data_IF_263305181141
#
_entry.id   IF_263305181141
#
_cell.length_a   1.000
_cell.length_b   1.000
_cell.length_c   1.000
_cell.angle_alpha   90.00
_cell.angle_beta   90.00
_cell.angle_gamma   90.00
#
_symmetry.space_group_name_H-M   'P 1'
#
loop_
_entity.id
_entity.type
_entity.pdbx_description
1 polymer ?
#
# COMPACT_ATOMS: atom_id res chain seq x y z
N UNK A 1 51.00 -15.41 5.69
CA UNK A 1 51.78 -14.82 6.71
C UNK A 1 52.32 -13.55 6.09
N UNK A 2 52.33 -12.54 7.08
CA UNK A 2 52.90 -10.80 7.75
C UNK A 2 52.57 -10.28 6.34
N UNK A 3 52.05 -8.92 6.74
CA UNK A 3 52.78 -8.12 7.49
C UNK A 3 51.59 -7.05 8.32
N UNK A 4 51.03 -7.07 9.23
CA UNK A 4 50.86 -5.47 9.98
C UNK A 4 50.36 -4.52 9.59
N UNK A 5 49.30 -4.48 9.97
CA UNK A 5 48.29 -3.11 11.35
C UNK A 5 48.99 -2.04 11.06
N UNK A 6 48.84 -0.82 10.98
CA UNK A 6 48.59 0.48 11.61
C UNK A 6 48.04 1.13 10.48
N UNK A 7 47.08 2.70 10.37
CA UNK A 7 46.79 3.21 11.63
C UNK A 7 45.36 3.57 11.61
N UNK A 8 44.79 3.50 13.07
CA UNK A 8 43.82 3.96 13.90
C UNK A 8 44.07 5.25 14.06
N UNK A 9 43.07 6.54 14.42
CA UNK A 9 43.66 7.95 15.00
C UNK A 9 43.43 9.53 13.83
N UNK A 10 42.96 9.83 13.55
CA UNK A 10 42.92 11.22 13.53
C UNK A 10 41.28 11.52 14.03
N UNK A 11 41.39 12.30 15.48
CA UNK A 11 39.81 12.61 15.43
C UNK A 11 39.84 13.88 15.46
N UNK A 12 38.56 14.28 15.30
CA UNK A 12 37.77 15.58 16.07
C UNK A 12 38.07 16.68 15.33
N UNK A 13 37.58 17.77 14.84
CA UNK A 13 37.05 19.13 15.08
C UNK A 13 35.63 19.46 15.10
N UNK A 14 35.24 20.12 16.06
CA UNK A 14 34.08 20.26 16.62
C UNK A 14 33.37 21.41 15.70
N UNK A 15 31.95 21.51 15.63
CA UNK A 15 30.77 22.34 15.07
C UNK A 15 29.95 22.02 16.13
N UNK A 16 29.54 22.80 17.39
CA UNK A 16 28.49 22.80 18.02
C UNK A 16 27.89 24.30 17.53
N UNK A 17 26.48 24.14 16.93
CA UNK A 17 25.88 25.40 17.22
C UNK A 17 24.46 25.29 17.26
N UNK A 18 23.47 25.40 18.30
CA UNK A 18 22.57 25.22 19.03
C UNK A 18 21.26 26.71 18.63
N UNK A 19 20.69 25.93 17.49
CA UNK A 19 19.11 27.31 17.69
C UNK A 19 17.99 26.01 17.89
N UNK A 20 17.44 26.11 18.51
CA UNK A 20 16.34 26.70 19.30
C UNK A 20 14.72 26.61 18.29
N UNK A 21 13.76 25.72 19.38
CA UNK A 21 12.53 25.37 18.97
C UNK A 21 11.40 26.28 19.64
N UNK A 22 10.92 26.75 18.43
CA UNK A 22 9.53 27.42 18.45
C UNK A 22 8.76 27.22 19.99
N UNK A 23 8.00 27.71 20.81
CA UNK A 23 7.35 27.61 21.65
C UNK A 23 6.10 27.77 21.06
N UNK A 24 4.90 26.66 21.30
CA UNK A 24 3.87 26.61 21.44
C UNK A 24 3.25 27.75 22.28
N UNK A 25 2.20 28.11 21.54
CA UNK A 25 1.09 29.05 21.70
C UNK A 25 -0.07 28.42 22.43
N UNK A 26 -0.28 28.45 23.24
CA UNK A 26 -1.52 28.73 23.91
C UNK A 26 -2.51 29.57 23.62
N UNK A 27 -3.93 29.47 22.90
CA UNK A 27 -4.79 30.65 22.98
C UNK A 27 -5.93 30.11 23.90
N UNK A 28 -6.17 30.96 24.77
CA UNK A 28 -7.14 30.65 25.87
C UNK A 28 -9.01 30.99 25.71
N UNK A 29 -9.62 30.38 25.95
CA UNK A 29 -10.97 31.09 26.16
C UNK A 29 -11.72 31.61 25.32
N UNK A 30 -12.84 31.15 25.28
CA UNK A 30 -14.17 31.48 24.36
C UNK A 30 -15.36 30.46 24.64
N UNK A 31 -15.81 30.77 25.94
CA UNK A 31 -17.15 30.55 26.45
C UNK A 31 -18.47 31.36 25.83
N UNK A 32 -19.78 30.73 25.76
CA UNK A 32 -20.73 31.46 25.41
C UNK A 32 -21.70 30.98 23.74
N UNK A 33 -22.42 30.17 24.06
CA UNK A 33 -23.51 29.89 22.88
C UNK A 33 -24.28 28.90 22.91
N UNK A 34 -25.22 28.83 24.27
CA UNK A 34 -26.27 27.95 24.22
C UNK A 34 -27.64 28.80 24.49
N UNK A 35 -28.56 28.88 23.47
CA UNK A 35 -29.54 28.65 23.51
C UNK A 35 -30.91 28.18 22.69
N UNK A 36 -31.54 27.49 22.87
CA UNK A 36 -32.77 26.74 22.02
C UNK A 36 -33.08 26.73 20.71
N UNK A 37 -33.16 25.35 20.12
CA UNK A 37 -34.27 24.94 19.24
C UNK A 37 -35.65 24.69 19.71
N UNK A 38 -36.64 25.10 19.59
CA UNK A 38 -37.85 24.85 20.51
C UNK A 38 -38.34 23.47 19.85
N UNK A 39 -38.88 22.69 20.37
CA UNK A 39 -40.02 21.68 20.60
C UNK A 39 -41.60 22.03 20.26
N UNK A 40 -41.41 21.51 18.74
CA UNK A 40 -42.83 21.18 19.18
C UNK A 40 -43.39 20.16 17.37
N UNK A 41 -43.87 19.39 17.01
CA UNK A 41 -45.24 18.94 17.55
C UNK A 41 -45.08 17.59 16.71
N UNK A 42 -46.17 16.45 17.20
CA UNK A 42 -46.96 15.58 16.80
C UNK A 42 -46.23 14.26 15.64
N UNK A 43 -46.49 13.43 16.89
CA UNK A 43 -47.04 11.78 16.05
C UNK A 43 -48.69 11.92 15.75
N UNK A 44 -49.27 11.18 15.22
CA UNK A 44 -48.97 10.00 15.67
C UNK A 44 -49.48 8.76 13.74
N UNK A 45 -49.29 7.91 13.85
CA UNK A 45 -49.74 6.37 13.30
C UNK A 45 -50.51 6.56 12.32
N UNK A 46 -50.62 4.84 11.64
CA UNK A 46 -51.72 4.56 11.08
C UNK A 46 -51.73 4.63 9.14
N UNK A 47 -51.67 3.54 8.84
CA UNK A 47 -52.02 2.82 7.68
C UNK A 47 -52.11 2.65 6.20
N UNK A 48 -51.40 1.18 5.43
CA UNK A 48 -52.09 0.75 4.58
C UNK A 48 -51.21 1.20 3.20
N UNK A 49 -50.57 -0.45 3.23
CA UNK A 49 -50.03 -0.78 1.83
C UNK A 49 -51.02 -0.66 0.81
N UNK A 50 -50.37 0.10 -0.26
CA UNK A 50 -50.89 -0.28 -1.69
C UNK A 50 -49.61 0.35 -2.62
N UNK A 51 -49.84 -0.87 -3.43
CA UNK A 51 -49.41 -1.12 -4.52
C UNK A 51 -49.10 0.28 -5.61
N UNK A 52 -47.80 0.05 -6.14
CA UNK A 52 -47.18 0.51 -7.42
C UNK A 52 -46.80 1.53 -8.31
N UNK A 53 -45.77 1.94 -8.83
CA UNK A 53 -45.41 2.56 -9.93
C UNK A 53 -45.79 4.33 -9.51
N UNK A 54 -44.69 4.94 -10.28
CA UNK A 54 -43.98 5.33 -11.29
C UNK A 54 -42.64 5.94 -10.80
N UNK A 55 -42.18 6.31 -11.74
CA UNK A 55 -40.84 6.40 -12.42
C UNK A 55 -39.98 8.42 -11.55
N UNK A 56 -39.44 8.02 -11.15
CA UNK A 56 -38.39 9.47 -10.91
C UNK A 56 -36.80 9.24 -11.35
N UNK A 57 -36.29 8.61 -12.25
CA UNK A 57 -35.14 9.31 -12.24
C UNK A 57 -33.81 8.81 -11.67
N UNK A 58 -33.60 7.43 -11.61
CA UNK A 58 -31.68 6.89 -11.79
C UNK A 58 -31.26 8.09 -12.21
N UNK A 59 -30.81 8.57 -10.83
CA UNK A 59 -29.29 9.85 -11.24
C UNK A 59 -27.98 7.81 -11.06
N UNK A 60 -28.45 7.45 -11.93
CA UNK A 60 -27.07 6.48 -11.92
C UNK A 60 -26.03 7.39 -12.98
N UNK A 61 -25.17 8.25 -12.04
CA UNK A 61 -24.16 9.27 -12.74
C UNK A 61 -22.60 7.97 -12.50
N UNK A 62 -22.89 7.11 -13.94
CA UNK A 62 -21.43 7.01 -14.45
C UNK A 62 -20.36 7.95 -14.80
N UNK A 63 -19.69 8.20 -13.93
CA UNK A 63 -18.37 9.54 -14.26
C UNK A 63 -17.17 9.01 -13.17
N UNK A 64 -17.40 7.53 -12.86
CA UNK A 64 -15.70 7.04 -12.81
C UNK A 64 -15.58 5.45 -13.79
N UNK A 65 -14.83 5.87 -15.01
CA UNK A 65 -14.36 4.81 -15.21
C UNK A 65 -13.29 4.16 -14.51
N UNK A 66 -13.37 3.81 -13.53
CA UNK A 66 -12.40 3.77 -12.18
C UNK A 66 -11.32 2.34 -12.74
N UNK A 67 -10.61 2.72 -13.56
CA UNK A 67 -9.35 2.22 -13.80
C UNK A 67 -8.96 1.11 -13.17
N UNK A 68 -9.16 -0.40 -12.90
CA UNK A 68 -9.45 -1.48 -11.69
C UNK A 68 -7.77 -1.91 -11.68
N UNK A 69 -6.98 -1.54 -11.16
CA UNK A 69 -5.82 -1.85 -10.39
C UNK A 69 -6.47 -3.17 -9.88
N UNK A 70 -5.63 -4.28 -10.24
CA UNK A 70 -5.88 -5.54 -9.95
C UNK A 70 -4.92 -6.41 -8.26
N UNK A 71 -5.20 -6.40 -6.95
CA UNK A 71 -4.45 -7.03 -6.57
C UNK A 71 -5.10 -8.21 -6.00
N UNK A 72 -4.08 -9.17 -6.26
CA UNK A 72 -4.32 -10.70 -5.73
C UNK A 72 -3.55 -11.05 -4.93
N UNK A 73 -4.44 -11.90 -3.76
CA UNK A 73 -3.44 -12.44 -2.19
C UNK A 73 -3.72 -14.02 -2.65
N UNK A 74 -2.07 -14.61 -2.74
CA UNK A 74 -1.85 -15.94 -3.04
C UNK A 74 -2.44 -16.84 -1.89
N UNK A 75 -3.30 -17.34 -2.53
CA UNK A 75 -3.69 -18.71 -1.06
C UNK A 75 -2.87 -20.05 -1.40
N UNK A 76 -2.05 -20.13 -2.32
CA UNK A 76 -1.03 -21.68 -2.41
C UNK A 76 -0.22 -21.56 -3.59
N UNK A 77 0.19 -22.34 -3.46
CA UNK A 77 1.41 -22.84 -4.64
C UNK A 77 0.27 -22.95 -6.44
N UNK A 78 -0.67 -23.40 -6.20
CA UNK A 78 -1.74 -23.73 -7.38
C UNK A 78 -2.07 -22.56 -7.99
N UNK A 79 -2.64 -21.80 -6.84
CA UNK A 79 -2.86 -20.56 -7.52
C UNK A 79 -1.74 -19.61 -7.83
N UNK A 80 -0.72 -19.23 -7.27
CA UNK A 80 0.38 -18.91 -7.85
C UNK A 80 0.96 -19.07 -8.96
N UNK A 81 0.95 -20.32 -9.58
CA UNK A 81 1.50 -20.93 -10.64
C UNK A 81 0.30 -20.23 -11.56
N UNK A 82 -0.71 -20.27 -11.13
CA UNK A 82 -1.83 -19.82 -12.61
C UNK A 82 -1.74 -18.37 -11.83
N UNK A 83 -1.77 -17.54 -11.59
CA UNK A 83 -2.24 -16.15 -11.14
C UNK A 83 -0.96 -14.96 -11.64
N UNK A 84 0.27 -15.92 -11.19
CA UNK A 84 1.70 -15.34 -11.36
C UNK A 84 2.42 -15.98 -12.65
N UNK A 85 2.60 -17.06 -12.48
CA UNK A 85 3.57 -17.30 -13.50
C UNK A 85 3.20 -17.69 -14.78
N UNK A 86 1.68 -18.07 -15.35
CA UNK A 86 0.76 -18.21 -16.18
C UNK A 86 0.26 -16.83 -16.53
N UNK A 87 0.84 -15.83 -16.03
CA UNK A 87 -0.07 -14.63 -16.13
C UNK A 87 0.65 -14.04 -17.45
N UNK A 88 -0.39 -13.55 -18.20
CA UNK A 88 0.11 -12.59 -19.58
C UNK A 88 0.98 -11.01 -19.07
N UNK A 89 0.12 -10.06 -18.37
CA UNK A 89 0.80 -9.53 -17.80
C UNK A 89 1.70 -9.84 -16.75
N UNK A 90 2.71 -8.70 -17.16
CA UNK A 90 4.02 -8.40 -15.36
C UNK A 90 3.26 -8.73 -14.06
N UNK A 91 4.04 -8.88 -13.40
CA UNK A 91 3.23 -9.26 -12.10
C UNK A 91 4.49 -8.80 -11.05
N UNK A 92 4.11 -7.96 -10.34
CA UNK A 92 4.86 -7.70 -8.68
C UNK A 92 3.96 -8.63 -7.56
N UNK A 93 5.15 -9.35 -7.09
CA UNK A 93 4.65 -10.12 -5.71
C UNK A 93 5.56 -9.41 -4.54
N UNK A 94 4.54 -9.22 -3.79
CA UNK A 94 5.05 -8.43 -2.11
C UNK A 94 4.69 -10.12 -1.20
N UNK A 95 5.84 -10.30 -0.88
CA UNK A 95 6.12 -11.26 -0.09
C UNK A 95 6.04 -10.08 1.31
N UNK A 96 4.98 -10.87 1.85
CA UNK A 96 5.10 -9.83 3.38
C UNK A 96 4.46 -10.79 4.31
N UNK A 97 4.39 -10.18 5.33
CA UNK A 97 3.84 -10.64 6.75
C UNK A 97 2.76 -9.68 7.95
N UNK A 98 2.03 -10.39 8.23
CA UNK A 98 0.93 -9.48 9.03
C UNK A 98 2.11 -8.76 10.44
N UNK A 99 2.86 -9.65 11.31
CA UNK A 99 3.65 -8.85 11.81
C UNK A 99 4.53 -7.77 11.42
N UNK A 100 4.93 -7.47 10.25
CA UNK A 100 5.54 -6.55 9.26
C UNK A 100 5.16 -5.57 9.77
N UNK A 101 6.03 -4.09 10.04
CA UNK A 101 6.03 -2.98 10.35
C UNK A 101 6.00 -2.56 8.90
N UNK A 102 7.23 -2.79 8.55
CA UNK A 102 8.13 -1.75 7.33
C UNK A 102 6.97 -2.67 6.39
N UNK A 103 6.31 -3.60 6.09
CA UNK A 103 5.17 -4.14 4.94
C UNK A 103 4.07 -3.62 5.06
N UNK A 104 3.57 -3.01 6.11
CA UNK A 104 2.40 -1.76 6.42
C UNK A 104 2.57 -0.56 5.66
N UNK A 105 4.11 0.20 5.62
CA UNK A 105 4.29 0.63 4.77
C UNK A 105 4.23 1.09 3.13
N UNK A 106 4.72 -0.32 3.12
CA UNK A 106 5.23 -0.66 1.55
C UNK A 106 4.07 -0.63 0.62
N UNK A 107 3.54 -2.01 1.33
CA UNK A 107 2.24 -2.36 0.66
C UNK A 107 1.03 -1.26 0.09
N UNK A 108 0.40 -0.41 1.03
CA UNK A 108 0.01 0.33 0.17
C UNK A 108 0.64 1.65 -0.39
N UNK A 109 2.05 1.81 -0.27
CA UNK A 109 2.64 2.72 -1.76
C UNK A 109 2.36 1.82 -2.84
N UNK A 110 3.05 0.82 -3.11
CA UNK A 110 2.97 -0.23 -4.33
C UNK A 110 1.53 -0.33 -4.95
N UNK A 111 -0.08 -0.52 -4.18
CA UNK A 111 -0.46 -0.56 -4.38
C UNK A 111 -1.06 0.88 -5.08
N UNK A 112 -0.82 2.51 -4.74
CA UNK A 112 -0.94 3.35 -5.17
C UNK A 112 -0.70 3.84 -6.38
N UNK A 113 0.93 3.34 -6.67
CA UNK A 113 1.82 3.61 -7.94
C UNK A 113 1.36 2.46 -8.60
N UNK A 114 1.19 1.26 -8.51
CA UNK A 114 0.38 0.30 -9.71
C UNK A 114 -0.83 0.80 -10.26
N UNK A 115 -2.05 1.77 -9.03
CA UNK A 115 -2.81 2.11 -9.82
C UNK A 115 -3.00 3.48 -10.65
N UNK A 116 -1.76 3.77 -10.92
CA UNK A 116 -1.61 4.58 -11.96
C UNK A 116 -1.10 4.06 -13.30
N UNK A 117 -0.67 2.86 -13.36
CA UNK A 117 -0.31 2.39 -14.14
C UNK A 117 -1.25 1.41 -15.52
N UNK A 118 -2.19 2.19 -15.72
CA UNK A 118 -3.63 2.15 -16.60
C UNK A 118 -3.76 0.19 -17.33
N UNK A 119 -3.12 -0.52 -16.09
CA UNK A 119 -4.09 -2.18 -16.42
C UNK A 119 -2.48 -3.11 -16.78
N UNK A 120 -1.50 -2.26 -16.58
CA UNK A 120 -0.61 -3.12 -17.53
C UNK A 120 0.21 -3.94 -16.32
N UNK A 121 0.10 -3.95 -15.31
CA UNK A 121 1.04 -4.58 -14.17
C UNK A 121 -0.11 -5.24 -13.15
N UNK A 122 -0.28 -6.06 -12.63
CA UNK A 122 -1.14 -7.04 -11.21
C UNK A 122 -0.09 -6.80 -10.23
N UNK A 123 -0.64 -6.49 -9.13
CA UNK A 123 0.34 -6.87 -7.64
C UNK A 123 -0.46 -8.23 -7.08
N UNK A 124 0.41 -9.15 -6.83
CA UNK A 124 0.18 -10.40 -6.04
C UNK A 124 0.84 -10.32 -4.44
N UNK A 125 -0.03 -10.46 -3.11
CA UNK A 125 0.87 -10.61 -2.01
C UNK A 125 0.41 -12.34 -1.58
N UNK A 126 2.13 -12.16 -1.32
CA UNK A 126 2.20 -13.46 -1.02
C UNK A 126 2.50 -13.32 0.83
N UNK A 127 1.84 -14.10 1.64
CA UNK A 127 1.93 -14.04 2.94
C UNK A 127 2.96 -14.96 3.11
N UNK A 128 3.94 -14.69 3.59
CA UNK A 128 5.17 -15.56 3.83
C UNK A 128 4.84 -16.93 5.37
N UNK A 129 4.32 -16.51 5.98
CA UNK A 129 3.77 -17.39 7.19
C UNK A 129 2.60 -18.66 6.64
N UNK A 130 1.53 -18.32 5.48
CA UNK A 130 0.79 -19.04 4.86
C UNK A 130 1.41 -19.67 3.77
N UNK A 131 2.38 -19.29 3.05
CA UNK A 131 3.25 -19.84 2.04
C UNK A 131 4.49 -20.21 1.99
N UNK A 132 4.92 -20.83 3.17
CA UNK A 132 6.00 -20.95 3.60
C UNK A 132 7.20 -21.64 2.71
N UNK A 133 6.94 -22.45 2.15
CA UNK A 133 7.57 -23.23 1.01
C UNK A 133 7.91 -22.35 -0.29
N UNK A 134 6.69 -21.57 -0.70
CA UNK A 134 6.66 -20.78 -1.72
C UNK A 134 7.77 -19.80 -1.72
N UNK A 135 7.33 -19.30 -0.61
CA UNK A 135 8.96 -18.18 -0.02
C UNK A 135 10.01 -18.34 -0.02
N UNK A 136 10.55 -19.76 0.26
CA UNK A 136 11.31 -20.30 0.73
C UNK A 136 11.98 -20.85 -1.16
N UNK A 137 11.40 -21.31 -2.24
CA UNK A 137 11.69 -21.64 -3.29
C UNK A 137 12.09 -20.71 -3.78
N UNK A 138 11.47 -19.38 -4.12
CA UNK A 138 11.64 -17.81 -4.39
C UNK A 138 13.02 -17.41 -3.51
N UNK A 139 13.75 -17.97 -2.37
CA UNK A 139 14.28 -17.49 -1.84
C UNK A 139 14.30 -16.01 -1.04
N UNK A 140 13.22 -16.24 -0.53
CA UNK A 140 12.81 -15.26 0.82
C UNK A 140 13.10 -15.15 1.92
N UNK A 141 14.78 -14.46 2.40
CA UNK A 141 15.37 -14.77 3.94
C UNK A 141 14.70 -13.91 4.72
N UNK A 142 13.80 -12.50 3.97
CA UNK A 142 13.36 -11.25 4.99
C UNK A 142 12.47 -10.73 4.47
N UNK A 143 11.38 -10.13 5.23
CA UNK A 143 10.06 -9.21 4.61
C UNK A 143 10.63 -7.98 5.09
N UNK A 144 10.17 -7.04 4.17
CA UNK A 144 9.35 -7.50 2.62
C UNK A 144 10.37 -7.52 1.65
N UNK A 145 9.90 -8.38 0.77
CA UNK A 145 10.65 -8.71 -0.54
C UNK A 145 9.47 -8.63 -1.75
N UNK A 146 10.25 -7.97 -2.68
CA UNK A 146 8.98 -7.25 -3.95
C UNK A 146 10.07 -8.51 -5.15
N UNK A 147 9.10 -8.99 -5.82
CA UNK A 147 9.68 -9.26 -7.08
C UNK A 147 8.71 -9.03 -7.94
N UNK A 148 9.52 -8.54 -9.59
CA UNK A 148 8.60 -8.43 -10.71
C UNK A 148 8.84 -9.76 -11.88
N UNK A 149 8.10 -9.98 -12.24
CA UNK A 149 7.80 -11.30 -12.83
C UNK A 149 7.25 -10.91 -14.25
N UNK A 150 7.62 -11.79 -15.29
CA UNK A 150 6.90 -11.79 -16.57
C UNK A 150 7.51 -12.92 -17.33
N UNK A 151 6.45 -13.43 -17.87
CA UNK A 151 6.39 -14.90 -18.96
C UNK A 151 7.31 -16.01 -17.99
N UNK A 152 6.75 -15.66 -16.40
CA UNK A 152 6.86 -16.88 -15.61
C UNK A 152 8.50 -17.13 -15.22
N UNK A 153 9.66 -16.16 -15.39
CA UNK A 153 10.41 -15.55 -14.74
C UNK A 153 10.69 -13.96 -13.93
N UNK A 154 11.68 -14.47 -12.70
CA UNK A 154 11.80 -13.16 -11.88
C UNK A 154 12.67 -12.49 -13.27
N UNK A 155 11.94 -11.27 -13.20
CA UNK A 155 12.91 -9.94 -14.42
C UNK A 155 13.94 -8.87 -13.62
N UNK A 156 13.20 -8.70 -12.04
CA UNK A 156 13.88 -7.93 -11.40
C UNK A 156 13.37 -8.17 -9.31
N UNK A 157 14.12 -7.92 -8.54
CA UNK A 157 13.50 -7.66 -6.78
C UNK A 157 14.40 -6.87 -6.34
N UNK A 158 13.79 -6.22 -5.15
CA UNK A 158 14.01 -6.01 -3.88
C UNK A 158 13.83 -6.51 -2.53
N UNK A 159 14.64 -5.77 -1.66
CA UNK A 159 14.12 -6.37 -0.28
C UNK A 159 14.31 -5.07 0.52
N UNK A 160 12.97 -4.96 1.31
CA UNK A 160 12.96 -4.17 2.23
C UNK A 160 12.24 -3.12 1.86
N UNK A 161 12.58 -2.05 2.73
CA UNK A 161 11.60 -0.23 2.53
C UNK A 161 12.38 0.50 1.52
N UNK A 162 11.77 0.80 0.44
CA UNK A 162 12.58 1.66 -0.31
C UNK A 162 11.57 2.85 -0.67
N UNK A 163 12.20 4.17 -1.45
CA UNK A 163 11.19 5.27 -1.45
C UNK A 163 10.43 4.74 -2.99
N UNK A 164 9.42 6.55 -3.16
CA UNK A 164 8.77 5.87 -3.99
C UNK A 164 9.29 6.39 -5.60
N UNK A 165 10.78 7.03 -5.76
CA UNK A 165 11.14 7.23 -6.79
C UNK A 165 12.03 6.22 -7.37
N UNK A 166 12.24 5.22 -6.00
CA UNK A 166 12.95 3.65 -6.84
C UNK A 166 11.76 2.38 -6.67
N UNK A 167 10.48 2.70 -6.27
CA UNK A 167 9.58 2.02 -6.96
C UNK A 167 9.01 1.88 -8.23
N UNK A 168 9.20 3.79 -8.57
CA UNK A 168 8.68 3.71 -9.78
C UNK A 168 9.45 3.07 -10.77
N UNK A 169 10.91 3.26 -10.80
CA UNK A 169 11.72 2.86 -11.29
C UNK A 169 11.95 1.27 -11.79
N UNK A 170 11.41 0.88 -10.60
CA UNK A 170 11.35 -0.35 -10.58
C UNK A 170 9.75 -0.88 -11.30
N UNK A 171 8.92 -0.26 -11.15
CA UNK A 171 7.82 -0.72 -12.33
C UNK A 171 7.83 -0.30 -13.71
N UNK A 172 8.40 0.80 -13.84
CA UNK A 172 9.11 1.17 -15.14
C UNK A 172 9.51 0.29 -16.29
N UNK A 173 10.82 -0.37 -15.27
CA UNK A 173 11.63 -1.37 -16.03
C UNK A 173 11.07 -3.20 -16.24
N UNK A 174 9.90 -2.93 -15.23
CA UNK A 174 8.93 -4.47 -15.72
C UNK A 174 8.12 -4.23 -16.96
N UNK A 175 7.63 -3.00 -17.21
CA UNK A 175 6.36 -2.70 -17.99
C UNK A 175 7.20 -3.08 -19.09
N UNK A 176 8.17 -2.43 -19.53
CA UNK A 176 9.11 -1.80 -20.65
C UNK A 176 10.33 -2.88 -21.31
N UNK A 177 10.41 -4.17 -20.14
CA UNK A 177 11.54 -4.87 -20.23
C UNK A 177 10.95 -5.96 -21.28
#
# INVERSE_FOLDING_TARGET
MNVVRQLVQQTARQGKLSRAVPPARLCSTGVVGIQRLTHDNLKPSLLRSSTLRDAAQTRHLSSTESYKFEVINVQDEDDFKKRVLENDKPVIVDFHATWCGPCKLLGPRLEKLLSEENGKVIMAKVDIDENSDLAMEYGVRSVPTVMGMKDGKVQSQFVGLIDDDQIQTFVDKLIIS
#
